data_IF_599283749023
#
_entry.id   IF_599283749023
#
_cell.length_a   1.000
_cell.length_b   1.000
_cell.length_c   1.000
_cell.angle_alpha   90.00
_cell.angle_beta   90.00
_cell.angle_gamma   90.00
#
_symmetry.space_group_name_H-M   'P 1'
#
loop_
_entity.id
_entity.type
_entity.pdbx_description
1 polymer ?
#
# COMPACT_ATOMS: atom_id res chain seq x y z
N UNK A 1 8.45 -29.27 -26.56
CA UNK A 1 10.03 -27.96 -26.21
C UNK A 1 9.38 -27.30 -25.07
N UNK A 2 9.95 -28.08 -23.61
CA UNK A 2 9.62 -27.13 -22.72
C UNK A 2 10.78 -25.85 -22.36
N UNK A 3 10.56 -24.79 -22.79
CA UNK A 3 11.05 -23.37 -22.89
C UNK A 3 11.22 -23.44 -21.13
N UNK A 4 12.44 -23.80 -20.84
CA UNK A 4 12.62 -23.23 -19.46
C UNK A 4 12.66 -21.93 -19.32
N UNK A 5 11.73 -21.55 -18.45
CA UNK A 5 11.77 -19.81 -18.57
C UNK A 5 12.62 -19.07 -17.05
N UNK A 6 13.92 -18.93 -17.55
CA UNK A 6 14.64 -18.50 -16.15
C UNK A 6 14.23 -17.02 -15.69
N UNK A 7 12.92 -17.07 -14.58
CA UNK A 7 12.45 -16.04 -13.80
C UNK A 7 13.53 -15.71 -12.79
N UNK A 8 14.86 -15.72 -13.17
CA UNK A 8 16.16 -15.09 -12.09
C UNK A 8 15.89 -12.90 -12.41
N UNK A 9 14.57 -12.94 -12.24
CA UNK A 9 14.45 -11.24 -12.20
C UNK A 9 15.05 -10.85 -10.68
N UNK A 10 15.91 -10.21 -10.91
CA UNK A 10 16.47 -9.39 -8.96
C UNK A 10 15.54 -8.27 -9.47
N UNK A 11 14.58 -8.27 -7.91
CA UNK A 11 13.70 -7.06 -7.71
C UNK A 11 14.72 -6.34 -7.01
N UNK A 12 14.07 -4.71 -7.01
CA UNK A 12 14.70 -3.39 -6.93
C UNK A 12 14.60 -3.26 -6.11
N UNK A 13 15.56 -2.41 -4.66
CA UNK A 13 15.74 -1.97 -4.01
C UNK A 13 14.10 -1.62 -3.13
N UNK A 14 13.92 -2.69 -1.68
CA UNK A 14 12.24 -2.34 -1.19
C UNK A 14 11.51 -3.18 -1.96
N UNK A 15 11.80 -4.28 -3.02
CA UNK A 15 10.50 -4.92 -3.57
C UNK A 15 11.13 -6.36 -3.17
N UNK A 16 10.13 -7.39 -3.08
CA UNK A 16 10.29 -8.66 -2.42
C UNK A 16 9.79 -9.54 -3.81
N UNK A 17 10.41 -10.42 -4.30
CA UNK A 17 9.76 -11.68 -5.19
C UNK A 17 8.82 -12.36 -4.69
N UNK A 18 7.34 -12.49 -5.63
CA UNK A 18 6.41 -13.12 -5.01
C UNK A 18 5.98 -14.05 -5.92
N UNK A 19 6.15 -15.30 -6.15
CA UNK A 19 5.66 -16.15 -6.72
C UNK A 19 4.57 -16.26 -7.19
N UNK A 20 3.91 -16.65 -8.69
CA UNK A 20 2.77 -16.34 -9.14
C UNK A 20 1.68 -17.40 -8.22
N UNK A 21 0.45 -17.21 -8.01
CA UNK A 21 -0.35 -18.13 -7.15
C UNK A 21 -0.96 -19.01 -8.59
N UNK A 22 -0.81 -18.92 -9.57
CA UNK A 22 -1.27 -19.00 -11.12
C UNK A 22 -0.63 -20.35 -11.55
N UNK A 23 -1.03 -21.35 -11.63
CA UNK A 23 -0.19 -22.34 -12.89
C UNK A 23 0.09 -22.25 -14.02
N UNK A 24 -0.94 -21.23 -14.76
CA UNK A 24 -0.30 -19.92 -15.62
C UNK A 24 0.62 -19.46 -15.51
N UNK A 25 1.12 -18.45 -14.74
CA UNK A 25 2.33 -17.77 -14.48
C UNK A 25 3.42 -18.11 -13.93
N UNK A 26 4.11 -18.21 -15.16
CA UNK A 26 5.70 -18.87 -15.68
C UNK A 26 6.62 -18.45 -14.73
N UNK A 27 6.28 -16.79 -14.37
CA UNK A 27 7.14 -16.56 -13.12
C UNK A 27 6.19 -15.31 -12.41
N UNK A 28 6.74 -15.44 -11.29
CA UNK A 28 6.46 -14.52 -10.07
C UNK A 28 6.87 -12.92 -10.44
N UNK A 29 6.58 -11.92 -9.39
CA UNK A 29 6.32 -10.55 -9.27
C UNK A 29 6.90 -9.87 -8.50
N UNK A 30 7.94 -9.06 -8.50
CA UNK A 30 8.84 -7.74 -7.89
C UNK A 30 7.23 -7.05 -7.07
N UNK A 31 6.84 -7.15 -5.52
CA UNK A 31 5.73 -6.60 -4.92
C UNK A 31 6.69 -5.81 -4.16
N UNK A 32 6.15 -4.49 -3.93
CA UNK A 32 6.97 -3.64 -2.96
C UNK A 32 6.40 -3.84 -1.67
N UNK A 33 7.67 -4.02 -0.94
CA UNK A 33 7.53 -4.01 0.40
C UNK A 33 7.72 -2.96 1.38
N UNK A 34 7.66 -1.56 1.10
CA UNK A 34 7.64 -0.42 1.62
C UNK A 34 6.83 0.30 0.59
N UNK A 35 6.28 1.88 1.38
CA UNK A 35 5.63 2.88 0.39
C UNK A 35 6.41 4.18 0.59
N UNK A 36 6.56 4.12 -0.83
CA UNK A 36 7.27 5.71 -0.56
C UNK A 36 6.63 6.71 -0.88
N UNK A 37 6.25 7.52 -0.14
CA UNK A 37 5.21 9.04 0.32
C UNK A 37 6.30 9.91 -0.33
N UNK A 38 5.56 10.76 -1.29
CA UNK A 38 6.02 12.18 -2.30
C UNK A 38 5.50 13.89 -1.04
N UNK A 39 6.46 13.97 -0.19
CA UNK A 39 5.96 15.16 0.39
C UNK A 39 5.81 16.55 -0.59
N UNK A 40 5.18 17.74 -0.58
CA UNK A 40 5.14 18.99 -1.27
C UNK A 40 6.45 19.33 -1.45
N UNK A 41 7.35 19.69 -0.31
CA UNK A 41 8.79 19.93 -0.24
C UNK A 41 9.39 19.05 -1.16
N UNK A 42 9.04 18.17 -2.48
CA UNK A 42 10.08 17.48 -2.72
C UNK A 42 10.72 16.23 -2.44
N UNK A 43 10.75 16.26 -1.03
CA UNK A 43 11.48 14.75 -0.43
C UNK A 43 10.45 13.43 -0.56
N UNK A 44 11.10 12.78 -1.07
CA UNK A 44 10.67 11.35 -0.90
C UNK A 44 11.63 10.73 0.09
N UNK A 45 10.05 10.07 1.32
CA UNK A 45 10.67 9.12 2.56
C UNK A 45 9.73 7.90 2.18
N UNK A 46 10.35 6.86 2.49
CA UNK A 46 10.16 5.26 2.46
C UNK A 46 9.55 5.25 3.87
N UNK A 47 8.23 4.80 3.57
CA UNK A 47 7.74 4.03 5.01
C UNK A 47 7.43 2.76 5.35
N UNK A 48 8.08 1.89 6.04
CA UNK A 48 7.83 0.68 6.22
C UNK A 48 5.99 0.00 5.95
N UNK A 49 5.80 -1.14 5.59
CA UNK A 49 4.64 -1.63 5.86
C UNK A 49 4.17 -1.38 7.38
N UNK A 50 3.56 -1.27 8.05
CA UNK A 50 2.18 -1.22 8.96
C UNK A 50 3.12 0.25 9.96
N UNK A 51 3.59 1.19 9.20
CA UNK A 51 4.28 2.32 9.23
C UNK A 51 2.43 3.59 9.14
N UNK A 52 2.48 4.39 10.12
CA UNK A 52 1.60 5.59 10.47
C UNK A 52 2.03 6.93 10.21
N UNK A 53 1.57 7.97 9.79
CA UNK A 53 2.41 9.15 9.79
C UNK A 53 0.46 10.02 9.43
N UNK A 54 0.87 11.25 9.37
CA UNK A 54 0.03 12.12 9.43
C UNK A 54 0.78 13.37 9.01
N UNK A 55 -0.16 13.95 7.81
CA UNK A 55 0.62 14.99 7.00
C UNK A 55 -0.60 15.84 6.02
N UNK A 56 -0.69 17.02 6.74
CA UNK A 56 -1.93 18.09 5.83
C UNK A 56 -3.00 17.56 6.13
N UNK A 57 -3.45 17.27 7.36
CA UNK A 57 -4.72 16.95 8.10
C UNK A 57 -5.14 15.24 7.73
N UNK A 58 -4.06 14.78 6.77
CA UNK A 58 -4.59 13.13 6.10
C UNK A 58 -3.74 12.40 6.81
N UNK A 59 -4.36 11.34 7.59
CA UNK A 59 -3.43 10.46 8.14
C UNK A 59 -3.37 9.26 7.30
N UNK A 60 -2.19 8.90 7.12
CA UNK A 60 -1.05 7.84 5.88
C UNK A 60 -0.94 7.22 6.41
N UNK A 61 -1.20 5.69 5.99
CA UNK A 61 -1.08 4.44 6.75
C UNK A 61 -0.75 3.39 5.70
N UNK A 62 1.20 2.72 5.51
CA UNK A 62 1.20 1.82 4.63
C UNK A 62 1.02 0.75 5.06
N UNK A 63 0.18 0.16 4.30
CA UNK A 63 -0.20 -0.98 4.16
C UNK A 63 0.03 -2.46 3.31
N UNK A 64 0.49 -3.63 3.66
CA UNK A 64 0.58 -5.03 2.62
C UNK A 64 -0.39 -5.48 2.17
N UNK A 65 -0.89 -5.30 1.00
CA UNK A 65 -1.53 -6.27 -0.09
C UNK A 65 -0.85 -7.21 -0.74
N UNK A 66 -2.33 -8.11 -0.81
CA UNK A 66 -1.78 -9.21 -2.26
C UNK A 66 -1.17 -8.50 -3.14
N UNK A 67 -1.34 -7.71 -3.85
CA UNK A 67 -0.63 -6.76 -4.72
C UNK A 67 0.96 -6.17 -4.18
N UNK A 68 0.73 -5.56 -3.16
CA UNK A 68 2.71 -5.22 -2.94
C UNK A 68 2.15 -4.07 -1.74
N UNK A 69 2.71 -3.68 -1.13
CA UNK A 69 2.91 -2.55 -0.22
C UNK A 69 2.25 -1.16 -0.95
N UNK A 70 0.72 -0.48 -0.39
CA UNK A 70 0.57 0.39 -0.68
C UNK A 70 -0.16 1.82 0.44
N UNK A 71 -0.33 2.58 0.07
CA UNK A 71 -0.68 3.66 0.94
C UNK A 71 -1.92 4.31 0.98
N UNK A 72 -2.32 3.84 2.31
CA UNK A 72 -3.79 3.95 2.28
C UNK A 72 -3.96 5.70 3.09
N UNK A 73 -4.82 6.59 2.71
CA UNK A 73 -5.10 7.55 3.22
C UNK A 73 -6.52 8.20 3.84
N UNK A 74 -6.39 8.55 5.02
CA UNK A 74 -8.04 9.19 5.57
C UNK A 74 -7.85 10.38 5.74
N UNK A 75 -8.96 10.77 5.49
CA UNK A 75 -9.46 12.09 5.51
C UNK A 75 -10.18 12.59 6.76
N UNK A 76 -10.06 13.34 7.94
CA UNK A 76 -11.00 13.16 8.64
C UNK A 76 -11.54 14.93 8.24
N UNK A 77 -12.71 14.48 7.95
CA UNK A 77 -13.35 15.56 7.51
C UNK A 77 -14.88 16.03 8.85
N UNK A 78 -14.41 17.12 8.90
CA UNK A 78 -14.97 17.65 10.12
C UNK A 78 -16.36 18.87 9.99
N UNK A 79 -17.45 18.68 10.42
CA UNK A 79 -18.54 19.11 9.73
C UNK A 79 -18.10 20.87 10.33
N UNK A 80 -18.32 21.97 9.62
CA UNK A 80 -18.12 23.40 10.02
C UNK A 80 -19.02 23.77 11.20
N UNK A 81 -19.53 23.62 11.64
CA UNK A 81 -20.73 23.58 13.04
C UNK A 81 -19.93 22.91 14.33
N UNK A 82 -19.65 21.65 14.33
CA UNK A 82 -18.68 20.72 15.34
C UNK A 82 -17.41 20.57 15.03
N UNK A 83 -16.63 20.74 15.81
CA UNK A 83 -14.97 20.61 15.60
C UNK A 83 -14.78 18.67 16.56
N UNK A 84 -16.42 18.68 17.52
CA UNK A 84 -16.00 17.03 18.14
C UNK A 84 -16.67 16.44 17.41
N UNK A 85 -17.04 16.48 16.04
CA UNK A 85 -18.12 15.70 15.55
C UNK A 85 -17.44 15.26 14.17
N UNK A 86 -16.21 14.95 14.02
CA UNK A 86 -15.23 14.36 13.29
C UNK A 86 -15.35 12.86 12.84
N UNK A 87 -16.03 13.11 11.58
CA UNK A 87 -16.31 11.87 11.21
C UNK A 87 -14.97 11.22 10.17
N UNK A 88 -14.00 10.46 10.81
CA UNK A 88 -13.29 9.56 9.57
C UNK A 88 -14.09 8.89 8.39
N UNK A 89 -13.61 9.61 7.16
CA UNK A 89 -13.66 9.19 5.83
C UNK A 89 -13.51 8.14 5.81
N UNK A 90 -14.40 7.12 6.03
CA UNK A 90 -14.61 5.76 6.10
C UNK A 90 -14.32 4.84 4.63
N UNK A 91 -13.63 5.55 3.41
CA UNK A 91 -13.51 4.11 2.18
C UNK A 91 -12.62 3.61 2.23
N UNK A 92 -11.83 3.36 2.80
CA UNK A 92 -10.62 2.10 3.08
C UNK A 92 -10.88 1.14 4.43
N UNK A 93 -11.75 1.62 5.23
CA UNK A 93 -12.31 0.44 6.54
C UNK A 93 -13.53 0.04 5.90
N UNK A 94 -14.22 0.20 4.90
CA UNK A 94 -15.05 -0.65 3.95
C UNK A 94 -14.02 -1.73 3.29
N UNK A 95 -13.25 -1.73 2.89
CA UNK A 95 -11.87 -2.52 1.94
C UNK A 95 -11.76 -3.48 3.50
N UNK A 96 -11.12 -3.01 3.85
CA UNK A 96 -10.98 -3.73 5.43
C UNK A 96 -11.74 -4.80 5.87
N UNK A 97 -13.01 -4.11 5.71
CA UNK A 97 -13.70 -5.27 6.46
C UNK A 97 -14.46 -6.03 5.52
N UNK A 98 -14.52 -5.98 4.24
CA UNK A 98 -14.60 -6.71 2.76
C UNK A 98 -13.62 -7.82 2.37
N UNK A 99 -12.42 -7.58 3.00
CA UNK A 99 -11.26 -8.24 3.01
C UNK A 99 -10.99 -9.38 3.88
N UNK A 100 -11.87 -9.52 4.94
CA UNK A 100 -11.85 -10.41 6.21
C UNK A 100 -13.09 -10.65 6.67
N UNK A 101 -13.88 -11.47 5.91
CA UNK A 101 -14.96 -12.27 5.90
C UNK A 101 -15.20 -13.30 4.58
#
# INVERSE_FOLDING_TARGET
NFTLVNCSKKCDVHQVYTPSPSDYGCCGTCKNVSCKFHMENGTSVVYAVGSTWHYNCTTYECVKTDEGAIILNYTMVCPPFNETECKMVCTLLYLRKFIII
#
